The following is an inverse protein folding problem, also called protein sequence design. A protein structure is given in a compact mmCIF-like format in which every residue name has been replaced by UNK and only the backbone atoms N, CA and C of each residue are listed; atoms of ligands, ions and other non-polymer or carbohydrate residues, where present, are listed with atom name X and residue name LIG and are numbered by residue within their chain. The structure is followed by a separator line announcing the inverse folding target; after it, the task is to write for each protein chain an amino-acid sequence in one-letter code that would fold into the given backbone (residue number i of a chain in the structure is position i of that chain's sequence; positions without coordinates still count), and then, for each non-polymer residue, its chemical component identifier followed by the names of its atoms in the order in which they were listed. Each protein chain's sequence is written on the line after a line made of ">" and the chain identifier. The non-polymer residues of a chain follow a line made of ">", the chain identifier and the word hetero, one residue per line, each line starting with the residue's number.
data_IF_310446379597
#
_entry.id   IF_310446379597
#
_cell.length_a   1.000
_cell.length_b   1.000
_cell.length_c   1.000
_cell.angle_alpha   90.00
_cell.angle_beta   90.00
_cell.angle_gamma   90.00
#
_symmetry.space_group_name_H-M   'P 1'
#
loop_
_entity.id
_entity.type
_entity.pdbx_description
1 polymer ?
#
# COMPACT_ATOMS: atom_id res chain seq x y z
N UNK A 1 28.48 21.03 2.57
CA UNK A 1 28.65 19.40 3.08
C UNK A 1 27.79 19.11 4.02
N UNK A 2 26.05 19.41 3.97
CA UNK A 2 25.60 18.82 4.96
C UNK A 2 25.59 17.64 5.56
N UNK A 3 26.24 17.46 7.02
CA UNK A 3 26.51 16.04 7.72
C UNK A 3 24.67 15.88 8.46
N UNK A 4 24.27 15.21 7.14
CA UNK A 4 22.68 14.40 7.32
C UNK A 4 22.68 13.62 8.12
N UNK A 5 21.68 13.97 8.98
CA UNK A 5 21.77 12.59 10.00
C UNK A 5 21.39 11.15 9.08
N UNK A 6 21.47 9.87 9.31
CA UNK A 6 21.43 9.04 8.67
C UNK A 6 20.46 8.85 8.08
N UNK A 7 19.40 8.58 7.57
CA UNK A 7 18.04 8.07 7.18
C UNK A 7 17.65 7.08 8.14
N UNK A 8 16.25 7.22 9.43
CA UNK A 8 16.11 6.20 10.53
C UNK A 8 14.84 5.74 10.18
N UNK A 9 14.23 4.51 9.72
CA UNK A 9 12.89 4.53 9.47
C UNK A 9 11.95 3.75 11.01
N UNK A 10 12.96 3.85 11.93
CA UNK A 10 12.54 3.35 13.13
C UNK A 10 12.14 4.87 14.15
N UNK A 11 12.14 6.47 13.56
CA UNK A 11 11.50 7.22 14.29
C UNK A 11 10.08 7.69 13.76
N UNK A 12 8.84 7.76 14.18
CA UNK A 12 7.74 8.45 14.32
C UNK A 12 7.78 9.55 13.16
N UNK A 13 7.99 10.84 13.59
CA UNK A 13 8.06 12.18 12.71
C UNK A 13 9.15 12.05 11.90
N UNK A 14 9.06 12.06 10.77
CA UNK A 14 10.56 12.28 10.06
C UNK A 14 10.40 13.27 9.28
N UNK A 15 9.74 14.50 9.77
CA UNK A 15 9.73 15.58 9.79
C UNK A 15 9.60 16.56 10.81
N UNK A 16 11.44 17.43 10.85
CA UNK A 16 11.43 18.04 12.23
C UNK A 16 10.65 19.34 12.49
N UNK A 17 9.53 19.06 13.30
CA UNK A 17 9.03 20.65 13.57
C UNK A 17 7.29 20.09 12.99
N UNK A 18 7.30 19.06 12.47
CA UNK A 18 5.79 18.57 11.94
C UNK A 18 5.29 17.17 12.07
N UNK A 19 4.27 16.63 12.91
CA UNK A 19 3.39 15.66 13.42
C UNK A 19 2.57 15.20 12.31
N UNK A 20 2.18 15.64 11.53
CA UNK A 20 0.92 15.20 10.65
C UNK A 20 1.36 13.88 9.57
N UNK A 21 2.42 14.06 9.77
CA UNK A 21 3.24 12.88 8.96
C UNK A 21 4.18 11.98 9.64
N UNK A 22 3.48 10.31 9.62
CA UNK A 22 4.56 9.70 10.25
C UNK A 22 4.67 8.38 9.10
N UNK A 23 6.36 8.29 9.80
CA UNK A 23 6.74 6.67 9.07
C UNK A 23 5.62 5.57 10.11
N UNK A 24 5.02 4.79 9.29
CA UNK A 24 3.97 3.44 9.31
C UNK A 24 4.36 2.42 10.23
N UNK A 25 5.97 2.09 9.64
CA UNK A 25 6.29 0.80 10.69
C UNK A 25 6.18 1.06 11.95
N UNK A 26 6.74 1.70 12.54
CA UNK A 26 7.05 2.35 14.01
C UNK A 26 5.82 2.24 14.87
N UNK A 27 5.01 2.62 14.49
CA UNK A 27 3.68 2.70 15.17
C UNK A 27 2.34 1.77 14.72
N UNK A 28 3.04 0.47 14.40
CA UNK A 28 2.10 -0.75 14.13
C UNK A 28 1.78 -1.33 15.46
N UNK A 29 1.02 -1.79 15.89
CA UNK A 29 0.18 -2.76 16.97
C UNK A 29 -0.12 -4.12 16.65
N UNK A 30 -0.83 -3.77 15.63
CA UNK A 30 -1.33 -5.45 15.14
C UNK A 30 -0.74 -5.81 14.30
N UNK A 31 -0.81 -6.99 14.50
CA UNK A 31 0.99 -8.31 13.80
C UNK A 31 0.35 -8.94 12.61
N UNK A 32 -1.10 -8.50 12.33
CA UNK A 32 -1.21 -8.80 10.64
C UNK A 32 -1.68 -7.48 9.98
N UNK A 33 -0.55 -6.20 10.39
CA UNK A 33 -0.24 -5.45 9.63
C UNK A 33 0.93 -5.17 9.43
N UNK A 34 1.37 -5.67 8.68
CA UNK A 34 3.32 -5.35 7.71
C UNK A 34 2.98 -4.58 7.37
N UNK A 35 4.11 -3.45 7.54
CA UNK A 35 4.41 -2.27 6.83
C UNK A 35 6.05 -2.54 6.87
N UNK A 36 6.69 -2.09 5.50
CA UNK A 36 7.81 -1.81 5.14
C UNK A 36 8.48 -0.36 5.66
N UNK A 37 9.91 -0.36 5.80
CA UNK A 37 10.54 1.07 6.10
C UNK A 37 10.53 1.92 5.05
N UNK A 38 10.51 3.29 5.48
CA UNK A 38 10.27 4.84 4.53
C UNK A 38 8.89 4.99 4.33
N UNK A 39 7.90 3.99 4.46
CA UNK A 39 6.57 3.67 4.13
C UNK A 39 5.67 5.26 4.87
N UNK A 40 5.44 6.21 4.92
CA UNK A 40 4.79 7.21 5.60
C UNK A 40 3.16 7.28 4.82
N UNK A 41 2.55 8.07 5.97
CA UNK A 41 1.22 8.63 6.18
C UNK A 41 1.11 10.20 6.23
N UNK A 42 0.26 10.77 5.80
CA UNK A 42 -0.02 12.11 5.88
C UNK A 42 -1.01 12.53 6.75
N UNK A 43 -0.82 11.34 8.37
CA UNK A 43 -2.00 11.48 9.05
C UNK A 43 -0.96 11.10 10.39
N UNK A 44 -1.59 11.38 11.96
CA UNK A 44 -0.61 10.74 12.64
C UNK A 44 -1.41 9.68 13.74
N UNK A 45 -2.17 9.03 12.94
CA UNK A 45 -2.42 7.78 13.07
C UNK A 45 -2.56 6.88 12.18
N UNK A 46 -2.19 5.65 11.71
CA UNK A 46 -1.93 4.74 10.69
C UNK A 46 -3.79 4.03 11.01
N UNK A 47 -3.71 3.22 11.96
CA UNK A 47 -4.22 1.26 12.27
C UNK A 47 -5.59 1.84 12.51
N UNK A 48 -5.83 3.79 12.51
CA UNK A 48 -7.62 3.62 12.30
C UNK A 48 -8.18 3.77 10.87
N UNK A 49 -7.13 3.85 10.00
CA UNK A 49 -7.36 3.67 8.64
C UNK A 49 -7.35 2.40 8.13
N UNK A 50 -7.53 1.37 8.83
CA UNK A 50 -7.37 -0.18 8.71
C UNK A 50 -8.95 -0.24 9.05
N UNK A 51 -10.33 -0.21 8.19
CA UNK A 51 -11.02 -0.62 8.68
C UNK A 51 -11.65 -2.04 8.50
N UNK A 52 -12.94 -2.28 8.98
CA UNK A 52 -13.54 -3.76 9.09
C UNK A 52 -12.45 -4.98 9.33
N UNK A 53 -11.43 -4.50 10.36
CA UNK A 53 -10.65 -5.36 11.05
C UNK A 53 -10.60 -5.88 12.39
N UNK A 54 -11.17 -6.96 12.80
CA UNK A 54 -11.46 -7.44 14.37
C UNK A 54 -10.48 -8.51 14.82
N UNK A 55 -10.55 -8.92 16.27
CA UNK A 55 -9.27 -9.57 16.63
C UNK A 55 -9.36 -10.81 16.02
N UNK A 56 -10.51 -11.70 15.61
CA UNK A 56 -10.62 -12.94 14.82
C UNK A 56 -10.52 -12.57 13.18
N UNK A 57 -9.67 -11.42 12.78
CA UNK A 57 -9.44 -11.28 11.77
C UNK A 57 -8.55 -12.14 11.01
N UNK A 58 -8.74 -12.87 10.05
CA UNK A 58 -7.69 -14.15 9.40
C UNK A 58 -6.82 -13.18 8.41
N UNK A 59 -7.20 -12.47 7.21
CA UNK A 59 -6.44 -11.77 6.66
C UNK A 59 -5.84 -10.68 6.99
N UNK A 60 -4.29 -10.66 5.94
CA UNK A 60 -3.29 -9.41 6.70
C UNK A 60 -3.71 -8.12 5.31
N UNK A 61 -3.15 -6.95 5.72
CA UNK A 61 -2.44 -6.17 5.41
C UNK A 61 -0.86 -5.97 5.32
N UNK A 62 -0.90 -5.95 4.19
CA UNK A 62 0.55 -5.99 3.37
C UNK A 62 1.55 -4.59 2.65
N UNK A 63 2.20 -3.50 3.16
CA UNK A 63 2.63 -2.80 2.76
C UNK A 63 4.21 -2.19 2.63
N UNK A 64 4.40 -2.27 1.10
CA UNK A 64 5.97 -2.23 0.67
C UNK A 64 6.57 -1.00 1.26
N UNK A 65 7.94 -0.59 0.76
CA UNK A 65 8.85 0.19 1.53
C UNK A 65 8.59 1.47 1.08
N UNK A 66 8.78 2.46 1.23
CA UNK A 66 8.85 3.74 0.61
C UNK A 66 7.77 4.05 -0.10
N UNK A 67 6.52 3.57 0.63
CA UNK A 67 5.37 4.24 -0.07
C UNK A 67 4.74 5.48 0.28
N UNK A 68 4.44 6.16 -0.47
CA UNK A 68 3.76 7.39 -0.23
C UNK A 68 1.79 7.39 0.30
N UNK A 69 1.47 7.57 1.25
CA UNK A 69 -0.19 7.57 1.85
C UNK A 69 -0.58 8.77 1.92
N UNK A 70 -1.06 9.30 1.56
CA UNK A 70 -1.92 10.47 1.43
C UNK A 70 -2.85 10.29 2.64
N UNK A 71 -3.48 11.61 2.88
CA UNK A 71 -4.69 11.63 4.37
C UNK A 71 -6.28 11.03 4.09
N UNK A 72 -6.26 10.24 4.77
CA UNK A 72 -7.95 9.92 4.31
C UNK A 72 -7.59 8.53 3.61
N UNK A 73 -7.23 8.42 3.09
CA UNK A 73 -6.70 6.78 2.47
C UNK A 73 -7.16 5.80 3.46
N UNK A 74 -8.33 4.83 3.06
CA UNK A 74 -9.01 3.57 3.71
C UNK A 74 -8.24 2.43 3.07
N UNK A 75 -8.12 1.01 3.75
CA UNK A 75 -7.85 -0.34 3.65
C UNK A 75 -9.01 -0.89 4.56
N UNK A 76 -10.25 -1.11 3.57
CA UNK A 76 -11.51 -2.10 4.20
C UNK A 76 -10.82 -3.26 4.03
N UNK A 77 -11.17 -4.12 5.05
CA UNK A 77 -10.53 -5.55 5.12
C UNK A 77 -11.21 -6.50 4.97
N UNK A 78 -11.62 -7.83 4.94
CA UNK A 78 -12.57 -8.97 4.94
C UNK A 78 -13.57 -9.28 5.54
N UNK A 79 -13.79 -8.77 6.43
CA UNK A 79 -14.75 -8.49 7.35
C UNK A 79 -16.09 -7.82 7.12
N UNK A 80 -15.56 -6.74 6.25
CA UNK A 80 -16.55 -5.78 5.71
C UNK A 80 -17.85 -6.58 4.79
N UNK A 81 -17.40 -8.35 4.16
CA UNK A 81 -17.94 -8.64 3.33
C UNK A 81 -19.23 -9.39 4.07
N UNK A 82 -20.25 -9.72 3.35
CA UNK A 82 -21.28 -10.39 4.05
C UNK A 82 -21.66 -11.95 2.85
N UNK A 83 -22.37 -12.63 3.68
CA UNK A 83 -23.08 -13.55 2.39
C UNK A 83 -23.97 -12.79 1.18
N UNK A 84 -23.67 -13.04 0.07
CA UNK A 84 -24.27 -12.13 -1.17
C UNK A 84 -25.23 -13.57 -1.80
N UNK A 85 -25.02 -15.23 -1.42
CA UNK A 85 -25.89 -16.16 -2.06
C UNK A 85 -26.38 -16.66 -1.57
N UNK A 86 -27.15 -16.14 -0.15
CA UNK A 86 -28.16 -15.99 0.74
C UNK A 86 -29.61 -15.35 0.46
N UNK A 87 -30.78 -15.14 0.78
CA UNK A 87 -32.07 -14.16 0.13
C UNK A 87 -31.85 -12.68 1.41
N UNK A 88 -31.15 -13.14 2.05
CA UNK A 88 -30.80 -11.72 3.11
C UNK A 88 -29.40 -11.56 3.35
N UNK A 89 -28.78 -10.41 3.23
CA UNK A 89 -27.26 -10.21 3.68
C UNK A 89 -27.08 -10.12 4.83
N UNK A 90 -28.56 -9.74 5.90
CA UNK A 90 -28.32 -8.97 6.67
C UNK A 90 -27.13 -10.33 7.97
N UNK A 91 -26.59 -9.99 8.67
CA UNK A 91 -25.50 -10.68 9.92
C UNK A 91 -26.85 -10.84 11.06
N UNK A 92 -27.48 -11.85 11.12
CA UNK A 92 -28.44 -12.01 12.32
C UNK A 92 -27.37 -13.06 13.19
N UNK A 93 -26.22 -13.70 12.49
CA UNK A 93 -25.09 -14.43 13.73
C UNK A 93 -24.57 -12.81 14.64
N UNK A 94 -24.40 -12.14 13.93
CA UNK A 94 -23.54 -10.43 14.64
C UNK A 94 -23.64 -10.14 15.53
N UNK A 95 -25.52 -10.37 15.89
CA UNK A 95 -25.98 -9.28 16.34
C UNK A 95 -27.04 -10.11 18.03
N UNK A 96 -26.75 -9.42 19.12
CA UNK A 96 -27.77 -9.76 19.72
C UNK A 96 -29.07 -10.29 19.69
N UNK A 97 -29.84 -11.76 20.45
CA UNK A 97 -31.15 -11.75 20.33
C UNK A 97 -31.45 -12.31 18.97
N UNK A 98 -30.63 -12.79 18.18
CA UNK A 98 -30.95 -13.77 16.95
C UNK A 98 -30.67 -14.94 17.22
N UNK A 99 -31.69 -16.00 17.02
CA UNK A 99 -30.68 -17.86 16.83
C UNK A 99 -30.31 -18.32 15.79
N UNK A 100 -29.06 -17.48 15.61
CA UNK A 100 -28.86 -18.28 14.06
C UNK A 100 -26.93 -18.54 14.96
N UNK A 101 -26.58 -19.67 14.53
CA UNK A 101 -24.65 -19.96 14.81
C UNK A 101 -24.02 -19.05 13.52
N UNK A 102 -22.90 -18.51 13.52
CA UNK A 102 -22.03 -17.91 12.55
C UNK A 102 -22.53 -19.42 11.55
N UNK A 103 -21.83 -18.58 10.22
CA UNK A 103 -21.40 -19.36 9.18
C UNK A 103 -20.31 -19.79 8.91
N UNK A 104 -20.17 -21.00 8.37
CA UNK A 104 -18.58 -21.66 7.97
C UNK A 104 -17.73 -20.75 7.44
N UNK A 105 -16.47 -20.46 7.99
CA UNK A 105 -15.84 -19.52 7.47
C UNK A 105 -15.63 -19.74 5.51
N UNK A 106 -16.12 -20.91 5.52
CA UNK A 106 -15.85 -21.31 3.45
C UNK A 106 -17.17 -20.59 3.22
N UNK A 107 -18.41 -20.27 3.70
CA UNK A 107 -19.53 -19.54 3.33
C UNK A 107 -19.17 -17.89 3.53
N UNK A 108 -18.56 -17.46 3.86
CA UNK A 108 -18.14 -16.70 4.02
C UNK A 108 -17.17 -14.98 2.94
N UNK A 109 -17.18 -14.69 1.77
CA UNK A 109 -16.27 -14.39 0.40
C UNK A 109 -15.34 -13.70 1.59
N UNK A 110 -14.29 -14.44 1.34
CA UNK A 110 -12.79 -14.28 1.34
C UNK A 110 -11.76 -14.03 0.64
N UNK A 111 -11.16 -13.06 0.51
CA UNK A 111 -10.84 -12.25 -0.75
C UNK A 111 -9.01 -12.44 -0.82
N UNK A 112 -8.41 -13.27 0.76
CA UNK A 112 -7.08 -13.29 0.78
C UNK A 112 -6.51 -11.57 1.29
N UNK A 113 -5.19 -11.85 1.60
CA UNK A 113 -4.90 -10.88 1.99
C UNK A 113 -4.21 -9.73 1.26
N UNK A 114 -4.80 -7.92 1.62
CA UNK A 114 -4.45 -6.86 0.86
C UNK A 114 -2.92 -6.66 0.68
N UNK A 115 -2.17 -6.53 -0.41
CA UNK A 115 -0.88 -6.54 -0.87
C UNK A 115 -0.60 -5.21 -1.34
N UNK A 116 0.26 -4.16 -0.57
CA UNK A 116 0.37 -2.94 -1.17
C UNK A 116 2.08 -3.22 -1.52
N UNK A 117 2.64 -2.64 -2.86
CA UNK A 117 4.05 -3.41 -3.47
C UNK A 117 4.87 -2.04 -2.70
N UNK A 118 6.06 -1.92 -2.85
CA UNK A 118 6.89 -0.50 -2.36
C UNK A 118 7.06 0.08 -4.03
N UNK A 119 7.47 1.68 -3.35
CA UNK A 119 7.11 2.71 -4.14
C UNK A 119 5.79 3.28 -4.46
N UNK A 120 4.72 2.40 -3.97
CA UNK A 120 3.20 3.41 -4.47
C UNK A 120 2.81 4.48 -3.83
N UNK A 121 2.11 5.46 -4.69
CA UNK A 121 1.79 6.31 -4.08
C UNK A 121 0.25 6.29 -4.36
N UNK A 122 -0.52 6.03 -2.71
CA UNK A 122 -1.90 6.62 -2.85
C UNK A 122 -2.44 7.71 -2.46
N UNK A 123 -3.41 8.61 -3.46
CA UNK A 123 -3.40 9.45 -3.19
C UNK A 123 -4.87 9.64 -2.37
N UNK A 124 -5.15 11.11 -1.95
CA UNK A 124 -6.41 11.50 -0.89
C UNK A 124 -7.38 10.83 -1.05
N UNK A 125 -8.25 10.01 0.18
CA UNK A 125 -9.34 9.51 0.18
C UNK A 125 -9.40 8.36 -1.19
N UNK A 126 -8.15 7.83 -1.51
CA UNK A 126 -8.78 6.58 -1.91
C UNK A 126 -8.86 5.45 -0.91
N UNK A 127 -9.88 4.44 -1.27
CA UNK A 127 -10.34 3.67 -1.17
C UNK A 127 -9.74 1.96 -1.57
N UNK A 128 -8.70 1.20 -0.41
CA UNK A 128 -8.63 0.01 -1.24
C UNK A 128 -9.31 -1.12 -0.62
N UNK A 129 -9.70 -2.07 -1.47
CA UNK A 129 -10.94 -3.27 -0.98
C UNK A 129 -10.47 -4.15 -0.79
N UNK A 130 -10.78 -5.57 0.07
CA UNK A 130 -10.23 -6.52 0.12
C UNK A 130 -9.67 -7.30 -0.65
N UNK A 131 -8.49 -7.79 -0.28
CA UNK A 131 -7.94 -8.98 -1.16
C UNK A 131 -7.06 -8.54 -2.66
N UNK A 132 -7.04 -6.63 -2.30
CA UNK A 132 -6.60 -6.25 -3.53
C UNK A 132 -5.15 -6.35 -3.64
N UNK A 133 -4.16 -6.46 -4.67
CA UNK A 133 -3.24 -6.52 -4.95
C UNK A 133 -2.65 -5.02 -5.64
N UNK A 134 -1.59 -4.59 -4.97
CA UNK A 134 -0.97 -3.45 -5.95
C UNK A 134 0.87 -3.56 -6.52
N UNK A 135 1.30 -3.59 -7.44
CA UNK A 135 2.41 -3.47 -7.88
C UNK A 135 3.04 -2.53 -8.12
N UNK A 136 4.21 -2.96 -7.89
CA UNK A 136 5.29 -1.76 -7.33
C UNK A 136 5.26 -0.38 -8.07
N UNK A 137 5.89 0.70 -7.44
CA UNK A 137 5.45 1.87 -8.01
C UNK A 137 4.18 2.25 -8.86
N UNK A 138 3.28 1.26 -8.37
CA UNK A 138 1.72 2.46 -8.98
C UNK A 138 1.41 3.04 -7.85
N UNK A 139 0.58 3.90 -9.30
CA UNK A 139 -0.07 5.33 -8.73
C UNK A 139 -1.86 5.07 -8.49
N UNK A 140 -2.57 5.35 -7.27
CA UNK A 140 -3.73 5.19 -7.14
C UNK A 140 -4.03 7.10 -7.10
N UNK A 141 -5.18 7.17 -8.05
CA UNK A 141 -5.50 8.90 -8.07
C UNK A 141 -6.28 8.74 -6.52
N UNK A 142 -6.29 10.44 -6.54
CA UNK A 142 -7.24 10.82 -5.67
C UNK A 142 -8.78 10.33 -5.36
N UNK A 143 -9.65 10.34 -4.22
CA UNK A 143 -11.14 9.79 -4.26
C UNK A 143 -11.11 8.88 -5.39
N UNK A 144 -9.88 7.29 -5.39
CA UNK A 144 -10.28 6.21 -6.09
C UNK A 144 -10.94 4.83 -5.06
N UNK A 145 -11.82 4.56 -5.97
CA UNK A 145 -11.84 2.76 -5.26
C UNK A 145 -11.43 1.88 -5.75
N UNK A 146 -10.42 1.26 -5.22
CA UNK A 146 -9.70 -0.30 -5.70
C UNK A 146 -10.11 -0.93 -5.32
N UNK A 147 -10.81 -1.80 -6.56
CA UNK A 147 -11.70 -3.10 -6.13
C UNK A 147 -11.20 -4.43 -7.14
N UNK A 148 -10.01 -4.18 -7.80
CA UNK A 148 -9.28 -5.32 -8.54
C UNK A 148 -7.26 -4.64 -8.23
N UNK A 149 -6.78 -5.96 -8.79
CA UNK A 149 -5.48 -5.62 -8.84
C UNK A 149 -5.15 -4.45 -10.18
N UNK A 150 -4.11 -3.95 -9.29
CA UNK A 150 -3.38 -3.01 -10.29
C UNK A 150 -1.97 -3.39 -10.69
N UNK A 151 -1.64 -3.79 -12.06
CA UNK A 151 -0.54 -3.70 -12.23
C UNK A 151 0.88 -2.69 -11.62
N UNK A 152 2.15 -3.18 -11.71
CA UNK A 152 3.17 -2.23 -11.22
C UNK A 152 3.67 -1.33 -12.56
N UNK A 153 4.07 -0.13 -11.46
CA UNK A 153 3.53 1.39 -12.33
C UNK A 153 2.52 1.84 -13.71
N UNK A 154 1.56 1.03 -12.81
CA UNK A 154 0.08 1.57 -13.59
C UNK A 154 -0.45 2.79 -12.85
N UNK A 155 -1.18 3.63 -13.12
CA UNK A 155 -1.44 4.48 -13.03
C UNK A 155 -3.20 4.47 -12.92
N UNK A 156 -3.68 4.17 -11.69
CA UNK A 156 -5.04 4.01 -11.69
C UNK A 156 -6.05 5.02 -11.12
N UNK A 157 -7.12 5.19 -11.88
CA UNK A 157 -8.02 6.67 -10.98
C UNK A 157 -9.54 6.41 -11.08
N UNK A 158 -10.64 6.69 -10.10
CA UNK A 158 -12.00 6.84 -10.55
C UNK A 158 -12.31 5.88 -9.01
N UNK A 159 -13.97 5.78 -9.78
CA UNK A 159 -14.40 4.62 -8.69
C UNK A 159 -15.82 3.97 -9.77
N UNK A 160 -15.85 2.55 -10.25
CA UNK A 160 -14.48 2.11 -9.46
C UNK A 160 -12.89 2.29 -10.64
N UNK A 161 -12.14 1.97 -10.23
CA UNK A 161 -10.86 2.50 -10.47
C UNK A 161 -10.12 1.71 -11.64
N UNK A 162 -10.16 2.68 -12.72
CA UNK A 162 -9.41 1.59 -14.10
C UNK A 162 -8.44 2.41 -14.07
N UNK A 163 -7.51 1.48 -14.86
CA UNK A 163 -6.14 1.56 -15.62
C UNK A 163 -6.42 3.21 -16.13
N UNK A 164 -5.59 4.18 -16.08
CA UNK A 164 -5.13 5.40 -16.95
C UNK A 164 -4.25 5.37 -17.99
N UNK A 165 -2.84 5.12 -17.47
CA UNK A 165 -1.64 4.46 -18.70
C UNK A 165 -0.38 3.96 -17.30
N UNK A 166 0.17 3.55 -17.81
CA UNK A 166 1.27 3.21 -17.22
C UNK A 166 2.25 4.46 -17.32
N UNK A 167 3.14 4.67 -16.13
CA UNK A 167 3.96 5.60 -16.18
C UNK A 167 5.28 5.71 -16.89
N UNK A 168 5.39 4.71 -17.76
CA UNK A 168 6.77 4.24 -18.51
C UNK A 168 6.15 3.01 -19.24
N UNK A 169 7.46 3.02 -20.28
CA UNK A 169 7.14 2.06 -21.45
C UNK A 169 7.53 0.45 -20.57
N UNK A 170 7.10 -0.21 -21.28
CA UNK A 170 7.58 -1.97 -20.50
C UNK A 170 8.92 -2.16 -20.62
N UNK A 171 9.91 -1.82 -21.27
CA UNK A 171 11.53 -2.19 -21.04
C UNK A 171 11.75 -1.40 -19.55
N UNK A 172 11.44 -0.14 -19.49
CA UNK A 172 11.65 0.63 -18.41
C UNK A 172 11.13 -0.28 -17.26
N UNK A 173 9.89 -0.36 -17.41
CA UNK A 173 8.98 -1.29 -16.25
C UNK A 173 9.46 -2.28 -15.84
N UNK A 174 10.24 -3.33 -16.85
CA UNK A 174 10.55 -4.16 -16.38
C UNK A 174 12.30 -3.75 -15.68
N UNK A 175 13.30 -3.00 -16.24
CA UNK A 175 14.34 -2.79 -15.58
C UNK A 175 14.23 -2.45 -14.41
N UNK A 176 13.35 -1.66 -13.51
CA UNK A 176 13.02 -0.94 -12.36
C UNK A 176 12.24 -2.12 -11.12
N UNK A 177 11.58 -3.19 -12.06
CA UNK A 177 11.17 -4.55 -11.71
C UNK A 177 12.28 -5.45 -11.39
N UNK A 178 13.65 -5.39 -12.18
CA UNK A 178 14.65 -6.45 -11.62
C UNK A 178 15.44 -5.72 -10.58
N UNK A 179 15.51 -4.05 -10.97
CA UNK A 179 16.72 -3.45 -10.12
C UNK A 179 16.27 -3.12 -8.69
N UNK A 180 14.71 -3.08 -8.14
CA UNK A 180 14.64 -3.16 -7.04
C UNK A 180 15.54 -2.28 -5.89
N UNK A 181 15.39 -0.69 -6.51
CA UNK A 181 16.50 0.10 -5.66
C UNK A 181 15.70 0.18 -4.05
N UNK A 182 14.54 0.07 -3.85
CA UNK A 182 13.74 0.19 -2.53
C UNK A 182 14.70 -1.28 -1.37
N UNK A 183 15.78 -2.13 -2.26
CA UNK A 183 15.66 -3.10 -1.38
C UNK A 183 17.66 -2.74 -1.53
N UNK A 184 18.14 -1.67 -1.90
CA UNK A 184 19.36 -1.64 -1.38
C UNK A 184 19.85 -0.80 -0.30
N UNK A 185 21.30 -0.81 0.58
CA UNK A 185 21.23 -0.35 1.58
C UNK A 185 20.97 1.46 1.53
N UNK A 186 20.78 2.07 2.77
CA UNK A 186 20.65 3.42 2.80
C UNK A 186 22.26 4.15 2.02
N UNK A 187 23.25 3.89 2.35
CA UNK A 187 24.21 4.60 1.57
C UNK A 187 24.08 3.94 0.14
N UNK A 188 23.86 2.85 -0.07
CA UNK A 188 23.64 2.94 -1.65
C UNK A 188 22.75 3.71 -2.23
N UNK A 189 21.02 3.66 -1.66
CA UNK A 189 20.09 4.70 -1.88
C UNK A 189 20.69 6.08 -2.34
N UNK A 190 21.16 6.35 -0.95
CA UNK A 190 21.98 8.06 -0.80
C UNK A 190 22.87 8.07 -2.60
N UNK A 191 23.68 7.33 -3.02
CA UNK A 191 24.47 7.00 -4.23
C UNK A 191 23.01 7.47 -5.31
N UNK A 192 22.46 6.68 -5.52
CA UNK A 192 21.14 6.41 -5.87
C UNK A 192 20.40 7.86 -6.82
N UNK A 193 19.96 8.86 -5.38
CA UNK A 193 18.97 9.64 -5.53
C UNK A 193 19.42 10.41 -6.74
N UNK A 194 20.28 10.58 -7.50
CA UNK A 194 20.21 11.72 -8.35
C UNK A 194 19.89 10.95 -9.69
N UNK A 195 20.04 9.60 -9.65
CA UNK A 195 19.78 8.67 -10.94
C UNK A 195 18.14 8.64 -10.88
N UNK A 196 17.40 8.28 -9.60
CA UNK A 196 16.54 7.98 -9.35
C UNK A 196 15.29 9.21 -9.36
N UNK A 197 15.98 10.63 -9.48
CA UNK A 197 15.31 11.83 -9.54
C UNK A 197 15.47 12.17 -10.66
N UNK A 198 15.94 11.32 -11.53
CA UNK A 198 16.77 11.94 -13.10
C UNK A 198 15.33 12.06 -13.60
N UNK A 199 14.85 12.86 -14.50
CA UNK A 199 13.62 13.21 -15.85
C UNK A 199 14.07 12.63 -17.05
N UNK A 200 15.76 12.87 -17.27
CA UNK A 200 16.13 11.77 -18.65
C UNK A 200 16.00 10.58 -18.59
N UNK A 201 14.60 10.04 -18.75
CA UNK A 201 14.57 8.54 -18.59
C UNK A 201 15.71 7.56 -19.63
N UNK A 202 16.08 8.01 -20.57
CA UNK A 202 16.80 7.40 -21.22
C UNK A 202 18.31 7.36 -20.54
N UNK A 203 18.62 8.17 -20.02
CA UNK A 203 20.08 7.82 -19.12
C UNK A 203 19.83 6.91 -18.19
N UNK A 204 18.45 7.12 -17.38
CA UNK A 204 18.04 6.31 -16.22
C UNK A 204 18.36 4.93 -17.07
N UNK A 205 18.07 4.38 -17.71
CA UNK A 205 18.13 3.20 -18.45
C UNK A 205 19.26 2.27 -18.70
N UNK A 206 19.99 3.61 -18.98
CA UNK A 206 21.48 3.01 -19.65
C UNK A 206 22.24 2.39 -18.22
N UNK A 207 22.03 3.57 -17.44
CA UNK A 207 22.58 3.92 -15.93
C UNK A 207 21.97 2.30 -15.09
N UNK A 208 20.98 1.78 -15.73
CA UNK A 208 20.04 0.93 -14.69
C UNK A 208 20.74 -0.28 -15.10
N UNK A 209 20.91 -0.56 -16.87
CA UNK A 209 21.53 -1.85 -17.17
C UNK A 209 22.89 -2.11 -16.49
N UNK A 210 23.37 -1.18 -16.71
CA UNK A 210 25.12 -1.24 -16.07
C UNK A 210 25.15 -1.75 -14.80
N UNK A 211 24.05 -1.68 -14.31
CA UNK A 211 23.68 -2.38 -12.38
C UNK A 211 23.25 -3.35 -11.89
N UNK A 212 22.49 -4.17 -13.50
CA UNK A 212 22.36 -5.36 -13.01
C UNK A 212 22.93 -6.31 -13.64
N UNK A 213 23.38 -6.07 -14.74
CA UNK A 213 24.18 -7.37 -15.40
C UNK A 213 25.86 -7.25 -14.95
#
# INVERSE_FOLDING_TARGET
>A
MKIGKTPNPEVIHPIAGYDKEIYVKPTITNPNIIVGDFTYIADSEFESHVTNYYPWSRDKLIIGKFCQIAAGVEFVMNDANHQMNTVTTFPFYTLEGWEMNAPAPSEMPFKGDTVIGNDVWIGQNAVILPGVHIGDGAIIGANSIVGSDVDPYTIVIGNPARALRKRFDDEMIELLLRFKWWNKSIEEINELIPLLTCSELSKVKEEIKKRID
#
